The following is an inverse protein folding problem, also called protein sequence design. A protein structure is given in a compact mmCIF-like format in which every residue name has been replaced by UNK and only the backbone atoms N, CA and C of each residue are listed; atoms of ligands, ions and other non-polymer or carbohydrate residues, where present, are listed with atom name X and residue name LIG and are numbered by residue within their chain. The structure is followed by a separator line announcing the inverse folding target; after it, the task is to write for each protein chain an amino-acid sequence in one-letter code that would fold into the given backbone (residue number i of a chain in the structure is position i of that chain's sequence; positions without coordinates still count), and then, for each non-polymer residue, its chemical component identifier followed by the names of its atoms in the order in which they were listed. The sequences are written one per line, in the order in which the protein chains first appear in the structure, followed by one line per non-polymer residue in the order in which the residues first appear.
data_IF_819623924107
#
_entry.id   IF_819623924107
#
_cell.length_a   1.000
_cell.length_b   1.000
_cell.length_c   1.000
_cell.angle_alpha   90.00
_cell.angle_beta   90.00
_cell.angle_gamma   90.00
#
_symmetry.space_group_name_H-M   'P 1'
#
loop_
_entity.id
_entity.type
_entity.pdbx_description
1 polymer ?
#
# COMPACT_ATOMS: atom_id res chain seq x y z
N UNK A 1 -7.72 12.47 -12.98
CA UNK A 1 -6.99 11.60 -11.59
C UNK A 1 -6.43 10.09 -12.23
N UNK A 2 -5.25 10.46 -12.11
CA UNK A 2 -5.34 8.56 -13.07
C UNK A 2 -5.15 7.54 -11.64
N UNK A 3 -5.96 6.90 -12.11
CA UNK A 3 -6.64 5.84 -11.05
C UNK A 3 -5.55 5.00 -10.69
N UNK A 4 -4.71 4.37 -10.16
CA UNK A 4 -3.73 3.02 -9.64
C UNK A 4 -3.07 3.23 -8.40
N UNK A 5 -2.50 2.36 -7.76
CA UNK A 5 -1.84 2.44 -6.51
C UNK A 5 -0.31 1.92 -6.89
N UNK A 6 0.45 2.71 -6.99
CA UNK A 6 1.96 2.39 -7.12
C UNK A 6 2.88 1.85 -6.05
N UNK A 7 3.78 1.49 -5.88
CA UNK A 7 4.99 1.14 -5.02
C UNK A 7 6.11 1.19 -5.52
N UNK A 8 6.96 1.91 -4.66
CA UNK A 8 8.35 2.16 -5.00
C UNK A 8 9.39 2.23 -3.69
N UNK A 9 10.64 0.97 -4.17
CA UNK A 9 11.43 1.26 -3.18
C UNK A 9 13.02 1.98 -4.13
N UNK A 10 13.48 3.04 -3.33
CA UNK A 10 14.74 3.47 -3.52
C UNK A 10 15.79 3.05 -2.76
N UNK A 11 16.73 2.84 -3.25
CA UNK A 11 18.02 2.72 -2.77
C UNK A 11 19.50 3.00 -4.03
N UNK A 12 20.22 3.91 -3.16
CA UNK A 12 21.09 4.76 -3.94
C UNK A 12 20.69 5.06 -5.38
N UNK A 13 21.49 4.96 -6.60
CA UNK A 13 21.06 4.69 -7.85
C UNK A 13 19.71 3.46 -8.11
N UNK A 14 19.28 2.62 -7.38
CA UNK A 14 18.82 1.43 -8.20
C UNK A 14 16.96 2.00 -7.27
N UNK A 15 16.33 1.84 -8.38
CA UNK A 15 14.75 2.11 -8.36
C UNK A 15 14.10 0.29 -8.49
N UNK A 16 13.42 0.38 -7.39
CA UNK A 16 12.78 -1.02 -7.63
C UNK A 16 11.06 -0.37 -7.38
N UNK A 17 10.08 -0.20 -8.81
CA UNK A 17 8.89 -0.08 -9.08
C UNK A 17 7.87 -1.23 -8.96
N UNK A 18 6.72 -0.98 -8.19
CA UNK A 18 5.80 -2.08 -8.70
C UNK A 18 4.10 -1.38 -8.71
N UNK A 19 3.43 -1.92 -9.98
CA UNK A 19 2.36 -1.28 -9.61
C UNK A 19 0.77 -2.48 -9.00
N UNK A 20 0.41 -2.15 -7.85
CA UNK A 20 -0.53 -3.03 -7.71
C UNK A 20 -2.01 -2.30 -8.15
N UNK A 21 -3.32 -3.26 -7.57
CA UNK A 21 -4.73 -3.21 -8.24
C UNK A 21 -4.68 -1.97 -7.77
N UNK A 22 -6.16 -1.11 -8.48
CA UNK A 22 -6.35 0.04 -8.41
C UNK A 22 -7.36 0.24 -7.12
N UNK A 23 -7.68 -1.13 -6.56
CA UNK A 23 -8.55 -1.28 -5.54
C UNK A 23 -7.79 -1.21 -3.58
N UNK A 24 -6.49 -1.75 -3.95
CA UNK A 24 -5.42 -1.54 -2.96
C UNK A 24 -5.72 -0.72 -1.83
N UNK A 25 -5.81 -0.65 -0.52
CA UNK A 25 -5.65 0.73 0.12
C UNK A 25 -4.35 1.00 0.16
N UNK A 26 -4.15 2.06 0.80
CA UNK A 26 -3.08 3.06 1.21
C UNK A 26 -2.21 2.34 2.11
N UNK A 27 -3.09 2.12 2.87
CA UNK A 27 -2.26 0.75 4.42
C UNK A 27 -1.64 -0.54 4.05
N UNK A 28 -2.47 -0.82 2.36
CA UNK A 28 -1.73 -2.15 2.47
C UNK A 28 -0.80 -1.99 1.37
N UNK A 29 -0.53 -0.95 1.12
CA UNK A 29 0.67 -0.35 -0.40
C UNK A 29 1.48 -0.03 0.64
N UNK A 30 1.69 0.81 1.56
CA UNK A 30 2.73 0.47 2.51
C UNK A 30 3.38 -0.47 3.08
N UNK A 31 2.41 -1.37 3.44
CA UNK A 31 2.87 -2.86 4.05
C UNK A 31 3.60 -3.33 3.00
N UNK A 32 2.84 -3.42 1.52
CA UNK A 32 3.75 -4.39 0.52
C UNK A 32 4.89 -3.73 -0.06
N UNK A 33 5.25 -1.77 0.34
CA UNK A 33 6.43 -1.49 -0.21
C UNK A 33 7.82 -2.04 0.96
N UNK A 34 7.41 -2.25 2.25
CA UNK A 34 8.37 -2.77 3.21
C UNK A 34 8.17 -4.27 3.07
N UNK A 35 7.50 -4.71 2.88
CA UNK A 35 7.93 -6.34 2.62
C UNK A 35 8.71 -6.22 1.15
N UNK A 36 8.58 -5.23 0.20
CA UNK A 36 9.64 -5.85 -0.69
C UNK A 36 10.32 -5.39 -0.34
N UNK A 37 10.89 -4.22 0.25
CA UNK A 37 12.12 -3.91 0.78
C UNK A 37 13.00 -4.52 1.38
N UNK A 38 12.25 -5.80 2.35
CA UNK A 38 13.10 -6.56 3.05
C UNK A 38 13.23 -7.96 1.97
N UNK A 39 12.42 -8.34 1.01
CA UNK A 39 13.22 -9.06 0.30
C UNK A 39 13.92 -9.19 -0.36
N UNK A 40 13.92 -7.35 -1.27
CA UNK A 40 15.52 -6.94 -1.79
C UNK A 40 16.48 -6.68 -1.08
N UNK A 41 16.61 -6.83 0.36
CA UNK A 41 17.44 -6.63 1.37
C UNK A 41 17.92 -8.32 1.44
N UNK A 42 17.33 -9.40 1.71
CA UNK A 42 17.25 -10.60 1.44
C UNK A 42 18.07 -11.00 0.31
N UNK A 43 18.12 -10.22 -0.64
CA UNK A 43 18.37 -11.15 -1.78
C UNK A 43 19.94 -10.20 -2.51
N UNK A 44 20.11 -9.24 -1.48
CA UNK A 44 21.54 -9.22 -1.49
C UNK A 44 22.09 -9.31 -0.34
N UNK A 45 24.04 -9.35 -0.73
CA UNK A 45 24.73 -9.61 0.67
C UNK A 45 24.27 -7.61 1.73
N UNK A 46 23.52 -7.48 2.25
CA UNK A 46 23.35 -6.85 2.76
C UNK A 46 23.18 -6.93 4.24
N UNK A 47 24.06 -6.75 5.40
CA UNK A 47 24.50 -6.93 6.71
C UNK A 47 23.89 -6.34 7.60
N UNK A 48 23.63 -5.10 7.13
CA UNK A 48 23.04 -4.03 7.84
C UNK A 48 21.88 -3.11 7.14
N UNK A 49 20.81 -3.00 7.10
CA UNK A 49 20.19 -2.05 6.47
C UNK A 49 19.05 -1.06 7.76
N UNK A 50 18.65 -0.39 6.74
CA UNK A 50 17.59 0.83 7.61
C UNK A 50 16.54 1.47 6.50
N UNK A 51 15.33 0.89 7.09
CA UNK A 51 14.35 1.52 6.04
C UNK A 51 13.38 2.24 6.21
N UNK A 52 13.30 3.02 6.06
CA UNK A 52 12.76 4.64 6.20
C UNK A 52 11.61 5.08 5.69
N UNK A 53 10.39 5.07 6.22
CA UNK A 53 8.89 4.70 5.94
C UNK A 53 8.56 5.88 6.59
N UNK A 54 7.20 6.65 6.21
CA UNK A 54 6.76 8.02 6.13
C UNK A 54 5.45 7.52 6.64
N UNK A 55 4.79 6.24 6.78
CA UNK A 55 3.55 5.32 7.19
C UNK A 55 3.94 4.93 8.60
N UNK A 56 3.53 6.37 9.32
CA UNK A 56 3.29 5.78 11.03
C UNK A 56 2.61 4.73 11.19
N UNK A 57 1.16 4.50 10.44
CA UNK A 57 0.34 3.61 10.71
C UNK A 57 0.49 2.43 10.45
N UNK A 58 1.44 1.92 9.50
CA UNK A 58 2.29 0.70 8.80
C UNK A 58 3.21 -0.13 10.13
N UNK A 59 3.73 1.32 10.22
CA UNK A 59 4.96 1.20 11.39
C UNK A 59 4.44 0.13 13.05
N UNK A 60 3.10 1.41 12.97
CA UNK A 60 2.82 1.35 14.73
C UNK A 60 2.54 -0.47 14.39
N UNK A 61 1.54 -1.11 13.36
CA UNK A 61 0.58 -2.43 12.81
C UNK A 61 1.88 -3.31 12.81
N UNK A 62 3.28 -2.94 12.83
CA UNK A 62 4.24 -4.35 12.99
C UNK A 62 4.43 -4.11 13.90
N UNK A 63 4.45 -2.71 14.90
CA UNK A 63 4.59 -2.94 15.97
C UNK A 63 3.71 -3.98 16.87
N UNK A 64 2.47 -3.57 16.83
CA UNK A 64 1.92 -4.16 17.65
C UNK A 64 1.02 -5.23 16.91
N UNK A 65 1.59 -6.91 17.73
CA UNK A 65 1.47 -7.98 16.99
C UNK A 65 -0.07 -8.51 17.38
N UNK A 66 -0.98 -7.91 17.81
CA UNK A 66 -2.52 -8.16 18.71
C UNK A 66 -2.86 -8.87 17.55
N UNK A 67 -3.32 -8.09 16.79
CA UNK A 67 -4.29 -8.46 15.76
C UNK A 67 -3.62 -8.27 14.02
N UNK A 68 -2.34 -8.73 13.55
CA UNK A 68 -1.76 -8.45 12.52
C UNK A 68 -2.50 -8.93 11.18
N UNK A 69 -2.33 -8.38 10.41
CA UNK A 69 -2.77 -8.29 8.86
C UNK A 69 -2.05 -9.50 8.10
N UNK A 70 -2.51 -10.05 7.29
CA UNK A 70 -1.56 -11.34 6.57
C UNK A 70 -0.15 -10.07 6.18
N UNK A 71 -0.20 -9.50 5.44
CA UNK A 71 1.12 -8.16 4.84
C UNK A 71 1.87 -8.20 6.46
N UNK A 72 1.22 -7.74 7.36
CA UNK A 72 1.82 -7.39 8.83
C UNK A 72 2.14 -8.97 9.24
N UNK A 73 1.83 -9.94 9.16
CA UNK A 73 2.53 -11.23 9.19
C UNK A 73 3.60 -11.61 8.56
N UNK A 74 3.75 -11.66 7.52
CA UNK A 74 4.54 -11.85 6.26
C UNK A 74 5.91 -10.94 6.60
N UNK A 75 5.34 -9.58 6.68
CA UNK A 75 6.59 -8.59 7.22
C UNK A 75 7.41 -9.20 8.37
N UNK A 76 6.57 -9.92 9.38
CA UNK A 76 7.16 -10.37 10.79
C UNK A 76 8.12 -11.41 10.46
N UNK A 77 7.68 -12.41 10.06
CA UNK A 77 8.27 -13.49 9.19
C UNK A 77 9.69 -13.02 8.44
N UNK A 78 9.60 -12.51 7.86
CA UNK A 78 10.97 -11.67 6.96
C UNK A 78 11.75 -11.14 7.53
N UNK A 79 11.95 -10.19 8.87
CA UNK A 79 11.95 -9.31 9.84
C UNK A 79 12.64 -10.67 10.78
N UNK A 80 12.44 -11.65 10.83
CA UNK A 80 13.13 -13.09 11.76
C UNK A 80 13.93 -13.86 10.73
N UNK A 81 13.46 -14.23 9.63
CA UNK A 81 14.30 -14.74 9.02
C UNK A 81 15.83 -14.10 8.72
N UNK A 82 15.58 -13.07 8.57
CA UNK A 82 16.61 -11.76 8.26
C UNK A 82 17.62 -11.74 9.72
N UNK A 83 17.06 -11.58 10.46
CA UNK A 83 17.64 -11.51 12.23
C UNK A 83 18.09 -13.64 12.23
N UNK A 84 17.56 -14.31 11.61
CA UNK A 84 18.59 -15.73 11.50
C UNK A 84 19.62 -16.06 10.91
N UNK A 85 19.21 -15.49 9.83
CA UNK A 85 20.37 -15.10 8.78
C UNK A 85 21.82 -14.32 9.13
N UNK A 86 21.44 -13.26 10.19
CA UNK A 86 22.29 -12.69 10.52
C UNK A 86 22.90 -11.19 10.05
N UNK A 87 21.47 -11.41 9.28
CA UNK A 87 20.82 -9.54 8.95
C UNK A 87 20.52 -8.72 9.51
N UNK A 88 20.81 -7.37 10.26
CA UNK A 88 20.09 -6.38 11.44
C UNK A 88 19.45 -5.39 9.88
N UNK A 89 17.78 -5.43 10.04
CA UNK A 89 17.36 -4.41 9.63
C UNK A 89 16.47 -3.39 10.89
N UNK A 90 16.74 -2.39 10.72
CA UNK A 90 15.48 -1.74 11.62
C UNK A 90 14.72 -0.99 10.45
N UNK A 91 13.37 -0.50 11.11
CA UNK A 91 12.66 0.76 10.51
C UNK A 91 12.45 1.79 10.95
N UNK A 92 13.19 2.90 10.41
CA UNK A 92 12.60 4.34 10.59
C UNK A 92 11.70 5.39 10.62
N UNK A 93 11.27 5.34 11.28
CA UNK A 93 9.62 6.46 10.85
C UNK A 93 10.10 7.86 10.84
N UNK A 94 9.71 8.24 9.64
CA UNK A 94 10.51 10.14 8.90
C UNK A 94 9.25 10.62 8.95
N UNK A 95 9.18 11.86 9.39
CA UNK A 95 8.57 12.88 9.18
C UNK A 95 8.69 13.87 8.06
N UNK A 96 8.03 14.03 6.89
CA UNK A 96 7.94 15.21 6.25
C UNK A 96 7.74 16.33 6.49
N UNK A 97 8.79 16.96 7.54
CA UNK A 97 8.13 18.52 8.11
C UNK A 97 7.96 19.26 6.70
N UNK A 98 6.81 19.88 6.31
CA UNK A 98 6.18 20.66 4.79
C UNK A 98 7.79 21.48 4.38
N UNK A 99 9.07 21.91 5.37
CA UNK A 99 9.84 22.45 4.81
C UNK A 99 11.18 21.48 4.33
N UNK A 100 11.13 20.61 4.72
CA UNK A 100 12.88 19.74 5.21
C UNK A 100 12.38 18.43 4.07
N UNK A 101 12.36 18.79 2.93
CA UNK A 101 12.03 17.24 1.87
C UNK A 101 12.87 16.54 2.46
N UNK A 102 12.75 15.26 2.57
CA UNK A 102 13.93 14.23 2.55
C UNK A 102 13.89 13.36 0.90
N UNK A 103 15.37 14.04 0.31
CA UNK A 103 15.33 14.03 -1.41
C UNK A 103 14.73 12.42 -1.31
N UNK A 104 15.27 11.35 -0.71
CA UNK A 104 15.27 9.86 -1.17
C UNK A 104 13.77 9.44 -1.12
N UNK A 105 12.62 10.19 0.17
CA UNK A 105 11.46 10.09 0.16
C UNK A 105 10.67 10.83 -0.80
N UNK A 106 11.12 11.62 -1.22
CA UNK A 106 10.40 12.27 -2.83
C UNK A 106 11.10 11.68 -4.06
N UNK A 107 11.82 11.25 -4.07
CA UNK A 107 12.46 10.48 -5.02
C UNK A 107 11.18 9.18 -5.50
N UNK A 108 10.90 8.22 -4.09
CA UNK A 108 10.06 6.77 -3.95
C UNK A 108 8.47 7.60 -4.09
N UNK A 109 8.08 8.65 -3.97
CA UNK A 109 6.65 8.95 -3.93
C UNK A 109 6.55 9.55 -5.72
N UNK A 110 7.52 10.11 -6.12
CA UNK A 110 7.61 10.11 -7.48
C UNK A 110 7.94 8.86 -8.44
N UNK A 111 8.56 7.95 -8.07
CA UNK A 111 8.84 6.53 -8.59
C UNK A 111 6.95 5.78 -8.33
N UNK A 112 7.07 5.85 -7.25
CA UNK A 112 5.24 4.94 -7.11
C UNK A 112 4.50 5.93 -7.93
N UNK A 113 3.98 7.57 -8.31
CA UNK A 113 3.55 7.86 -9.00
C UNK A 113 3.79 7.47 -10.84
N UNK A 114 4.89 7.34 -11.29
CA UNK A 114 5.23 6.81 -12.73
C UNK A 114 5.25 5.84 -12.74
N UNK A 115 5.53 4.57 -11.61
CA UNK A 115 4.58 3.15 -12.00
C UNK A 115 3.46 3.20 -12.42
N UNK A 116 2.47 3.70 -11.80
CA UNK A 116 0.97 4.11 -12.14
C UNK A 116 0.66 4.04 -14.20
N UNK A 117 1.73 4.71 -14.72
CA UNK A 117 1.00 5.08 -16.08
C UNK A 117 2.12 4.27 -16.64
N UNK A 118 3.09 3.79 -16.04
CA UNK A 118 4.72 3.26 -17.30
C UNK A 118 3.37 1.55 -17.82
N UNK A 119 3.50 1.23 -18.84
CA UNK A 119 3.31 0.48 -19.25
C UNK A 119 4.00 -1.02 -19.63
N UNK A 120 5.14 -0.78 -19.36
CA UNK A 120 5.95 -1.83 -18.61
C UNK A 120 6.19 -2.26 -17.25
N UNK A 121 5.63 -1.36 -16.36
CA UNK A 121 5.14 -1.59 -15.19
C UNK A 121 5.11 -3.08 -14.64
N UNK A 122 6.32 -3.92 -13.78
CA UNK A 122 5.94 -4.98 -13.30
C UNK A 122 4.89 -4.62 -12.36
N UNK A 123 3.73 -5.83 -12.42
CA UNK A 123 2.17 -5.89 -11.86
C UNK A 123 2.47 -7.18 -10.58
N UNK A 124 1.91 -6.25 -9.44
CA UNK A 124 1.62 -7.57 -8.94
C UNK A 124 0.54 -7.75 -7.85
N UNK A 125 -0.24 -8.91 -8.60
CA UNK A 125 -1.74 -9.05 -7.97
C UNK A 125 -1.32 -9.21 -6.06
N UNK A 126 -0.75 -8.35 -5.30
CA UNK A 126 -1.11 -8.43 -3.84
C UNK A 126 -1.89 -7.53 -3.43
N UNK A 127 -2.89 -8.15 -2.57
CA UNK A 127 -3.92 -7.36 -1.87
C UNK A 127 -4.22 -8.74 -0.55
N UNK A 128 -4.70 -7.34 0.77
CA UNK A 128 -4.86 -8.19 1.93
C UNK A 128 -6.37 -8.52 1.03
N UNK A 129 -6.84 -9.63 2.34
CA UNK A 129 -8.23 -10.03 2.52
C UNK A 129 -9.12 -8.82 2.90
N UNK A 130 -8.74 -8.14 3.57
CA UNK A 130 -9.79 -6.69 3.79
C UNK A 130 -10.07 -5.86 2.91
N UNK A 131 -8.79 -6.01 1.56
CA UNK A 131 -8.75 -5.10 0.41
C UNK A 131 -10.22 -6.01 -0.53
N UNK A 132 -10.24 -7.14 -0.73
CA UNK A 132 -10.84 -7.69 -1.12
C UNK A 132 -12.57 -8.07 -0.76
N UNK A 133 -12.27 -8.30 0.67
CA UNK A 133 -14.07 -7.68 1.31
C UNK A 133 -14.25 -6.01 1.09
N UNK A 134 -13.67 -4.86 1.26
CA UNK A 134 -13.65 -3.70 0.92
C UNK A 134 -14.29 -3.59 -0.59
N UNK A 135 -13.44 -4.16 -1.55
CA UNK A 135 -14.26 -3.95 -3.23
C UNK A 135 -15.42 -4.58 -3.48
N UNK A 136 -15.35 -6.03 -2.93
CA UNK A 136 -16.67 -6.33 -2.87
C UNK A 136 -17.96 -5.81 -2.66
N UNK A 137 -17.82 -4.80 -1.41
CA UNK A 137 -18.78 -4.54 -0.54
C UNK A 137 -19.08 -3.18 -1.69
N UNK A 138 -18.01 -2.90 -2.33
CA UNK A 138 -17.71 -1.76 -2.85
C UNK A 138 -18.87 -1.90 -4.00
N UNK A 139 -18.50 -3.19 -4.56
CA UNK A 139 -19.20 -3.59 -5.95
C UNK A 139 -20.62 -3.84 -5.30
N UNK A 140 -20.99 -4.64 -4.40
CA UNK A 140 -22.23 -4.71 -4.20
C UNK A 140 -23.36 -3.38 -4.41
N UNK A 141 -22.39 -2.62 -3.50
CA UNK A 141 -23.80 -1.27 -3.25
C UNK A 141 -23.52 -0.64 -4.43
N UNK A 142 -22.62 -0.27 -5.79
CA UNK A 142 -22.56 -0.66 -6.81
C UNK A 142 -23.78 -0.32 -7.64
N UNK A 143 -23.62 -1.94 -7.54
CA UNK A 143 -24.81 -2.90 -7.97
C UNK A 143 -26.39 -2.28 -7.55
N UNK A 144 -26.67 -2.66 -6.34
CA UNK A 144 -27.61 -2.01 -6.16
C UNK A 144 -28.12 -0.59 -5.89
N UNK A 145 -27.06 0.46 -6.14
CA UNK A 145 -27.84 1.56 -6.72
C UNK A 145 -27.87 1.50 -7.81
N UNK A 146 -27.22 0.63 -8.73
CA UNK A 146 -27.91 1.09 -10.41
C UNK A 146 -29.04 0.53 -10.21
N UNK A 147 -29.56 -1.01 -9.88
CA UNK A 147 -30.59 -1.23 -9.82
C UNK A 147 -31.78 -0.37 -8.84
N UNK A 148 -31.38 0.08 -8.02
CA UNK A 148 -32.18 1.17 -6.98
C UNK A 148 -32.33 2.53 -7.83
N UNK A 149 -31.79 2.85 -8.61
CA UNK A 149 -31.80 4.29 -9.73
C UNK A 149 -32.77 3.45 -10.46
N UNK A 150 -32.74 2.57 -11.39
CA UNK A 150 -33.27 1.79 -12.28
C UNK A 150 -34.95 1.64 -11.71
N UNK A 151 -35.36 1.03 -10.58
CA UNK A 151 -36.49 0.73 -10.11
C UNK A 151 -37.44 2.11 -10.20
N UNK A 152 -38.39 2.08 -10.59
CA UNK A 152 -39.88 3.22 -10.00
C UNK A 152 -40.28 2.72 -8.42
N UNK A 153 -39.22 2.44 -7.81
CA UNK A 153 -39.98 2.58 -6.44
C UNK A 153 -40.87 3.96 -5.77
N UNK A 154 -41.59 4.03 -4.75
CA UNK A 154 -42.15 5.26 -4.43
C UNK A 154 -41.02 6.06 -2.88
N UNK A 155 -39.92 4.80 -3.01
CA UNK A 155 -38.98 5.39 -1.77
C UNK A 155 -38.10 6.18 -2.97
N UNK A 156 -37.89 6.06 -4.29
CA UNK A 156 -36.87 6.87 -5.25
C UNK A 156 -37.15 8.22 -5.39
N UNK A 157 -38.89 8.19 -5.69
CA UNK A 157 -39.49 9.54 -5.84
C UNK A 157 -39.52 10.85 -4.73
N UNK A 158 -39.89 10.19 -3.49
CA UNK A 158 -38.90 10.97 -2.37
C UNK A 158 -38.27 11.34 -2.06
N UNK A 159 -36.97 10.55 -2.29
CA UNK A 159 -35.67 10.87 -2.42
C UNK A 159 -34.44 12.08 -3.17
N UNK A 160 -35.26 11.48 -4.84
CA UNK A 160 -35.03 13.03 -5.69
C UNK A 160 -35.13 14.34 -5.64
N UNK A 161 -36.74 14.49 -4.79
CA UNK A 161 -37.45 15.21 -4.67
C UNK A 161 -36.58 16.29 -3.34
N UNK A 162 -35.53 15.52 -2.32
CA UNK A 162 -35.20 16.26 -1.41
C UNK A 162 -34.12 17.09 -1.67
N UNK A 163 -33.38 16.97 -2.95
CA UNK A 163 -32.42 18.06 -3.42
C UNK A 163 -33.17 19.56 -3.51
N UNK A 164 -32.84 20.44 -1.78
CA UNK A 164 -32.98 21.80 -1.96
C UNK A 164 -31.86 22.32 -0.40
#
# INVERSE_FOLDING_TARGET
MENGVGVAVVFQDHVAMVRLPDFTSIFTAEAVVISFALDLIKSRPIHKAVILSDSLSTLRSIENLSTPSEIIRKIYNQLNDLTQSGQSTSLIWIQNFSHNQILGNERADEKARQVITSPEAIRLNCFTLNDAKSITKTISNIIWLQEWKQGASKLNEIKNTIHT
#
